data_IF_988548765828
#
_entry.id   IF_988548765828
#
_cell.length_a   1.000
_cell.length_b   1.000
_cell.length_c   1.000
_cell.angle_alpha   90.00
_cell.angle_beta   90.00
_cell.angle_gamma   90.00
#
_symmetry.space_group_name_H-M   'P 1'
#
loop_
_entity.id
_entity.type
_entity.pdbx_description
1 polymer ?
#
# COMPACT_ATOMS: atom_id res chain seq x y z
N UNK A 1 14.87 0.85 -5.29
CA UNK A 1 14.82 0.22 -6.69
C UNK A 1 15.50 1.37 -7.43
N UNK A 2 15.26 2.65 -7.84
CA UNK A 2 15.32 3.53 -8.60
C UNK A 2 16.83 4.49 -8.47
N UNK A 3 16.38 4.43 -7.35
CA UNK A 3 17.77 5.65 -6.14
C UNK A 3 18.86 4.72 -5.99
N UNK A 4 18.86 3.66 -5.64
CA UNK A 4 19.77 3.00 -4.39
C UNK A 4 19.98 1.40 -5.52
N UNK A 5 19.44 1.05 -6.89
CA UNK A 5 19.54 -0.10 -7.30
C UNK A 5 19.47 -1.44 -6.43
N UNK A 6 19.20 -1.62 -5.26
CA UNK A 6 19.27 -2.09 -4.42
C UNK A 6 18.89 -3.58 -4.42
N UNK A 7 17.24 -3.41 -5.18
CA UNK A 7 16.17 -4.12 -5.59
C UNK A 7 15.54 -4.91 -7.30
N UNK A 8 15.83 -5.48 -7.64
CA UNK A 8 14.81 -5.69 -9.11
C UNK A 8 13.26 -5.47 -9.05
N UNK A 9 12.90 -5.94 -8.24
CA UNK A 9 11.67 -4.97 -7.85
C UNK A 9 11.22 -4.94 -6.52
N UNK A 10 10.30 -4.00 -6.16
CA UNK A 10 9.79 -3.53 -4.86
C UNK A 10 8.04 -3.12 -5.06
N UNK A 11 7.31 -3.89 -4.15
CA UNK A 11 5.77 -3.38 -4.02
C UNK A 11 5.11 -3.55 -2.88
N UNK A 12 4.54 -2.41 -2.49
CA UNK A 12 3.56 -2.63 -1.08
C UNK A 12 2.09 -2.59 -1.50
N UNK A 13 1.44 -3.30 -0.82
CA UNK A 13 0.12 -3.89 -0.65
C UNK A 13 -0.92 -3.50 0.90
N UNK A 14 -1.88 -3.33 1.15
CA UNK A 14 -2.54 -3.16 2.06
C UNK A 14 -3.80 -3.91 1.82
N UNK A 15 -3.83 -4.85 2.85
CA UNK A 15 -4.90 -5.79 3.45
C UNK A 15 -5.95 -5.12 4.22
N UNK A 16 -6.99 -4.50 4.20
CA UNK A 16 -8.12 -4.27 4.80
C UNK A 16 -8.87 -4.30 5.69
N UNK A 17 -9.29 -6.03 5.19
CA UNK A 17 -9.81 -6.65 6.19
C UNK A 17 -8.72 -7.32 7.36
N UNK A 18 -7.51 -7.17 7.12
CA UNK A 18 -6.49 -7.76 7.89
C UNK A 18 -5.70 -6.93 9.33
N UNK A 19 -5.83 -5.11 8.32
CA UNK A 19 -4.87 -3.95 8.61
C UNK A 19 -4.23 -4.11 8.80
N UNK A 20 -2.95 -5.00 7.56
CA UNK A 20 -1.77 -5.49 7.44
C UNK A 20 -1.43 -4.74 5.92
N UNK A 21 -0.47 -4.13 6.31
CA UNK A 21 0.39 -3.63 5.47
C UNK A 21 1.59 -4.30 4.70
N UNK A 22 1.91 -4.60 3.85
CA UNK A 22 3.14 -5.45 2.92
C UNK A 22 4.00 -5.38 2.46
N UNK A 23 5.45 -5.00 2.64
CA UNK A 23 6.37 -4.79 1.56
C UNK A 23 6.93 -5.91 0.96
N UNK A 24 6.95 -6.02 -0.24
CA UNK A 24 7.91 -7.33 -0.93
C UNK A 24 8.87 -6.52 -2.03
N UNK A 25 9.99 -7.43 -1.72
CA UNK A 25 10.66 -7.11 -2.71
C UNK A 25 12.11 -8.38 -2.88
N UNK A 26 12.26 -8.55 -4.27
CA UNK A 26 13.18 -8.91 -5.23
C UNK A 26 14.70 -8.88 -5.01
N UNK A 27 15.50 -9.17 -3.85
CA UNK A 27 17.11 -8.75 -4.08
C UNK A 27 17.71 -9.59 -3.96
N UNK A 28 18.96 -8.79 -4.49
CA UNK A 28 20.49 -9.96 -4.57
C UNK A 28 20.81 -10.62 -2.92
N UNK A 29 20.90 -11.53 -2.74
CA UNK A 29 21.32 -12.06 -1.58
C UNK A 29 22.12 -10.83 -0.58
N UNK A 30 23.48 -11.33 -1.21
CA UNK A 30 24.64 -9.98 -1.33
C UNK A 30 24.13 -8.53 -0.80
N UNK A 31 23.45 -8.37 -1.23
CA UNK A 31 22.60 -6.88 -1.03
C UNK A 31 21.36 -6.62 0.37
N UNK A 32 20.80 -7.91 0.95
CA UNK A 32 19.87 -8.44 1.58
C UNK A 32 19.40 -6.95 2.34
N UNK A 33 20.76 -7.12 3.57
CA UNK A 33 20.78 -6.13 4.45
C UNK A 33 20.85 -4.75 4.26
N UNK A 34 21.17 -4.54 2.88
CA UNK A 34 21.22 -3.11 2.98
C UNK A 34 19.59 -2.28 2.23
N UNK A 35 19.26 -3.49 1.50
CA UNK A 35 17.98 -3.49 0.96
C UNK A 35 16.78 -3.25 2.26
N UNK A 36 17.27 -4.04 3.15
CA UNK A 36 15.89 -4.18 4.62
C UNK A 36 16.23 -2.73 5.54
N UNK A 37 17.61 -2.50 5.26
CA UNK A 37 17.70 -0.88 5.50
C UNK A 37 17.52 -0.09 5.39
N UNK A 38 17.67 -0.03 3.97
CA UNK A 38 16.80 1.26 2.97
C UNK A 38 15.13 0.98 3.49
N UNK A 39 14.64 0.15 3.14
CA UNK A 39 13.33 -0.08 2.90
C UNK A 39 12.41 0.50 4.57
N UNK A 40 13.53 -0.04 5.86
CA UNK A 40 13.09 0.38 7.13
C UNK A 40 13.50 1.66 6.94
N UNK A 41 14.53 2.77 6.55
CA UNK A 41 14.80 3.94 6.51
C UNK A 41 13.62 4.99 6.32
N UNK A 42 13.20 4.35 4.84
CA UNK A 42 11.68 5.02 4.10
C UNK A 42 10.94 5.11 4.48
N UNK A 43 10.33 3.43 5.08
CA UNK A 43 9.23 3.66 6.25
C UNK A 43 9.20 4.61 7.18
N UNK A 44 10.48 4.60 8.28
CA UNK A 44 10.71 5.57 9.32
C UNK A 44 10.47 6.84 8.90
N UNK A 45 11.31 7.13 7.93
CA UNK A 45 10.98 8.59 7.30
C UNK A 45 9.33 8.70 7.13
N UNK A 46 9.01 8.31 6.43
CA UNK A 46 7.48 8.60 6.02
C UNK A 46 6.32 8.46 7.12
N UNK A 47 6.86 7.74 8.02
CA UNK A 47 6.14 7.75 9.78
C UNK A 47 6.64 9.25 10.38
N UNK A 48 7.81 9.54 9.98
CA UNK A 48 8.65 10.66 10.84
C UNK A 48 7.83 12.59 10.39
N UNK A 49 8.16 12.14 8.68
CA UNK A 49 7.99 13.32 7.80
C UNK A 49 6.98 13.73 7.51
N UNK A 50 5.88 12.53 7.37
CA UNK A 50 4.68 12.29 6.45
C UNK A 50 4.82 12.15 4.89
N UNK A 51 3.44 12.89 4.32
CA UNK A 51 3.58 13.09 2.73
C UNK A 51 3.83 14.72 2.68
N UNK A 52 3.56 14.43 1.39
CA UNK A 52 3.48 15.75 0.52
C UNK A 52 1.98 16.06 0.23
N UNK A 53 1.36 17.33 -0.13
CA UNK A 53 0.13 17.66 -0.33
C UNK A 53 -0.21 17.25 -2.22
N UNK A 54 1.69 16.97 -2.58
CA UNK A 54 1.54 16.74 -3.85
C UNK A 54 1.36 15.22 -4.25
N UNK A 55 1.82 14.36 -3.09
CA UNK A 55 2.21 13.03 -3.53
C UNK A 55 0.17 12.79 -2.98
N UNK A 56 -0.07 13.23 -1.93
CA UNK A 56 -1.51 13.43 -1.76
C UNK A 56 -2.03 13.19 -3.00
N UNK A 57 -2.39 14.42 -3.60
CA UNK A 57 -2.72 14.55 -4.75
C UNK A 57 -3.06 13.89 -5.74
N UNK A 58 -1.39 13.29 -6.24
CA UNK A 58 -1.48 11.97 -7.50
C UNK A 58 -2.00 10.90 -6.84
N UNK A 59 -1.59 10.48 -5.36
CA UNK A 59 -2.34 9.21 -4.77
C UNK A 59 -4.23 9.27 -5.30
N UNK A 60 -4.72 10.37 -4.72
CA UNK A 60 -6.02 10.43 -4.80
C UNK A 60 -6.29 10.08 -6.17
N UNK A 61 -5.88 11.16 -7.46
CA UNK A 61 -6.36 10.61 -9.00
C UNK A 61 -6.10 9.49 -9.17
N UNK A 62 -4.53 8.60 -8.57
CA UNK A 62 -4.65 7.39 -8.87
C UNK A 62 -5.76 6.32 -8.68
N UNK A 63 -6.36 6.54 -7.45
CA UNK A 63 -7.43 5.74 -7.08
C UNK A 63 -8.75 6.32 -7.20
N UNK A 64 -9.09 7.25 -7.80
CA UNK A 64 -10.52 8.26 -8.48
C UNK A 64 -10.55 7.66 -9.66
N UNK A 65 -9.13 7.08 -10.74
CA UNK A 65 -8.97 6.17 -12.02
C UNK A 65 -9.22 4.86 -11.79
N UNK A 66 -8.58 4.35 -10.97
CA UNK A 66 -8.59 2.89 -10.38
C UNK A 66 -9.82 2.61 -10.20
N UNK A 67 -11.01 3.17 -9.26
CA UNK A 67 -12.20 3.06 -8.75
C UNK A 67 -12.90 3.11 -10.02
N UNK A 68 -12.56 4.16 -11.02
CA UNK A 68 -13.48 4.65 -12.18
C UNK A 68 -13.16 3.49 -13.26
N UNK A 69 -12.10 3.01 -13.50
CA UNK A 69 -11.89 1.95 -14.23
C UNK A 69 -12.39 0.29 -14.13
N UNK A 70 -12.48 0.06 -12.68
CA UNK A 70 -13.00 -0.97 -11.76
C UNK A 70 -14.47 -0.95 -12.39
N UNK A 71 -15.05 -0.30 -12.97
CA UNK A 71 -16.83 -0.40 -13.10
C UNK A 71 -16.72 -0.58 -14.36
N UNK A 72 -16.23 -0.72 -15.59
CA UNK A 72 -16.55 -1.50 -16.95
C UNK A 72 -16.02 -2.96 -16.88
N UNK A 73 -15.62 -3.48 -15.12
CA UNK A 73 -15.46 -4.46 -15.01
C UNK A 73 -16.25 -5.54 -14.52
N UNK A 74 -16.52 -6.42 -15.16
CA UNK A 74 -18.58 -7.19 -14.80
C UNK A 74 -17.99 -7.89 -13.54
N UNK A 75 -16.57 -8.32 -13.27
CA UNK A 75 -16.22 -9.53 -12.50
C UNK A 75 -16.49 -8.50 -10.82
N UNK A 76 -15.86 -7.47 -10.68
CA UNK A 76 -15.80 -6.52 -10.53
C UNK A 76 -17.19 -5.97 -9.59
N UNK A 77 -17.87 -5.83 -10.40
CA UNK A 77 -19.27 -5.38 -10.11
C UNK A 77 -20.08 -6.62 -9.30
N UNK A 78 -19.79 -7.39 -9.52
CA UNK A 78 -20.74 -9.18 -9.06
C UNK A 78 -20.06 -9.06 -7.60
N UNK A 79 -18.40 -9.06 -7.41
CA UNK A 79 -17.53 -9.17 -6.16
C UNK A 79 -17.76 -7.86 -5.10
N UNK A 80 -18.25 -6.71 -5.49
CA UNK A 80 -18.44 -5.63 -5.05
C UNK A 80 -19.55 -5.57 -4.19
N UNK A 81 -21.06 -6.42 -5.28
CA UNK A 81 -22.43 -6.61 -4.90
C UNK A 81 -21.87 -7.45 -3.54
N UNK A 82 -21.31 -8.42 -4.03
CA UNK A 82 -21.64 -9.87 -2.28
C UNK A 82 -20.81 -8.97 -1.54
N UNK A 83 -19.67 -8.21 -1.58
CA UNK A 83 -18.99 -7.81 -0.13
C UNK A 83 -19.78 -6.67 0.23
N UNK A 84 -20.65 -6.29 -0.24
CA UNK A 84 -21.50 -5.02 0.38
C UNK A 84 -22.90 -6.05 1.18
N UNK A 85 -23.34 -6.88 0.44
CA UNK A 85 -24.15 -7.34 1.30
C UNK A 85 -23.30 -8.44 2.25
N UNK A 86 -22.46 -9.18 2.42
CA UNK A 86 -21.59 -9.27 3.53
C UNK A 86 -21.61 -8.53 4.49
N UNK A 87 -20.86 -7.22 4.16
CA UNK A 87 -20.38 -7.09 4.96
C UNK A 87 -21.34 -5.56 5.79
N UNK A 88 -22.50 -5.49 5.52
CA UNK A 88 -23.83 -4.63 5.22
C UNK A 88 -23.24 -3.26 4.81
N UNK A 89 -22.65 -3.21 4.18
CA UNK A 89 -21.98 -1.60 3.40
C UNK A 89 -22.92 -1.29 2.43
N UNK A 90 -23.67 -0.68 2.72
CA UNK A 90 -24.25 0.38 1.57
C UNK A 90 -23.60 1.37 1.01
N UNK A 91 -22.52 2.00 1.49
CA UNK A 91 -21.45 2.95 0.44
C UNK A 91 -21.95 3.05 -0.99
N UNK A 92 -22.32 4.05 -1.36
CA UNK A 92 -22.12 3.74 -2.79
C UNK A 92 -20.54 4.26 -3.52
N UNK A 93 -20.11 4.29 -4.88
CA UNK A 93 -18.93 4.29 -5.53
C UNK A 93 -19.09 5.92 -5.42
N UNK A 94 -19.71 6.66 -5.68
CA UNK A 94 -19.96 8.36 -5.47
C UNK A 94 -19.94 8.67 -3.89
N UNK A 95 -20.25 8.05 -2.88
CA UNK A 95 -19.58 8.39 -1.80
C UNK A 95 -18.37 7.80 -1.49
N UNK A 96 -17.72 6.88 -1.79
CA UNK A 96 -16.35 6.65 -1.71
C UNK A 96 -15.58 7.88 -2.08
N UNK A 97 -15.91 7.96 -3.48
CA UNK A 97 -15.17 8.89 -4.69
C UNK A 97 -15.04 10.97 -3.59
N UNK A 98 -15.79 10.56 -3.32
CA UNK A 98 -16.11 11.97 -1.94
C UNK A 98 -15.49 11.63 -0.93
N UNK A 99 -15.68 10.46 -0.05
CA UNK A 99 -14.75 10.38 0.89
C UNK A 99 -13.05 9.80 0.79
N UNK A 100 -13.00 9.75 -0.50
CA UNK A 100 -11.48 9.64 -1.08
C UNK A 100 -10.57 11.17 -1.32
N UNK A 101 -11.44 12.23 -2.09
CA UNK A 101 -11.45 13.12 -1.89
C UNK A 101 -11.24 14.15 -0.65
N UNK A 102 -11.88 13.77 0.58
CA UNK A 102 -11.79 14.46 1.75
C UNK A 102 -10.63 14.41 3.02
N UNK A 103 -10.14 13.10 2.10
CA UNK A 103 -8.75 12.51 3.26
C UNK A 103 -7.71 13.76 3.30
N UNK A 104 -7.46 14.11 4.19
CA UNK A 104 -5.89 15.19 4.23
C UNK A 104 -5.04 14.32 4.44
N UNK A 105 -3.75 15.69 4.64
CA UNK A 105 -2.00 15.20 5.12
C UNK A 105 -2.34 14.59 6.28
N UNK A 106 -3.11 15.52 6.89
CA UNK A 106 -3.30 15.46 8.70
C UNK A 106 -3.81 14.02 8.72
N UNK A 107 -4.75 13.44 8.57
CA UNK A 107 -5.26 11.91 8.63
C UNK A 107 -4.33 11.27 8.30
N UNK A 108 -3.95 11.29 7.16
CA UNK A 108 -2.28 10.25 7.24
C UNK A 108 -1.73 10.25 7.59
N UNK A 109 -1.09 11.46 8.46
CA UNK A 109 -0.09 11.93 9.82
C UNK A 109 -0.36 10.83 10.76
N UNK A 110 -1.57 11.01 11.04
CA UNK A 110 -2.34 10.65 12.59
C UNK A 110 -2.33 8.99 11.83
N UNK A 111 -2.73 8.15 10.76
CA UNK A 111 -2.89 7.10 10.63
C UNK A 111 -1.55 6.27 10.57
N UNK A 112 -0.27 6.69 9.80
CA UNK A 112 0.76 6.44 9.91
C UNK A 112 1.42 6.02 11.01
N UNK A 113 1.31 6.90 12.08
CA UNK A 113 1.27 6.81 13.48
C UNK A 113 1.00 5.81 14.35
N UNK A 114 0.17 4.70 13.40
CA UNK A 114 -0.72 3.29 13.85
C UNK A 114 0.69 2.08 13.35
N UNK A 115 1.34 2.28 12.45
CA UNK A 115 1.98 1.54 11.66
C UNK A 115 3.45 1.03 12.85
N UNK A 116 3.28 -0.55 12.83
CA UNK A 116 3.88 -0.98 13.50
C UNK A 116 4.65 -1.80 12.50
N UNK A 117 5.68 -1.90 12.59
CA UNK A 117 6.66 -3.39 12.22
C UNK A 117 6.31 -4.67 12.86
N UNK A 118 6.20 -5.47 12.53
CA UNK A 118 5.29 -6.94 13.18
C UNK A 118 6.39 -7.91 12.86
N UNK A 119 6.68 -8.17 11.61
CA UNK A 119 7.24 -9.47 10.91
C UNK A 119 8.58 -8.50 9.85
N UNK A 120 9.25 -9.41 10.25
CA UNK A 120 10.60 -9.55 8.67
C UNK A 120 10.47 -11.33 8.50
N UNK A 121 10.38 -11.37 7.02
CA UNK A 121 10.59 -12.50 6.94
C UNK A 121 11.92 -12.46 5.60
N UNK A 122 12.78 -13.42 5.39
CA UNK A 122 13.50 -13.55 4.23
C UNK A 122 13.39 -15.06 4.03
N UNK A 123 13.27 -14.95 2.26
CA UNK A 123 13.31 -16.42 1.75
C UNK A 123 14.37 -16.27 1.51
N UNK A 124 15.57 -17.60 1.12
CA UNK A 124 16.72 -17.43 0.26
C UNK A 124 16.71 -18.99 -0.13
N UNK A 125 16.96 -19.48 -1.03
CA UNK A 125 17.74 -20.33 -1.62
C UNK A 125 18.52 -21.27 -0.71
N UNK A 126 17.99 -22.71 0.03
CA UNK A 126 19.18 -23.33 0.74
C UNK A 126 20.61 -23.79 0.01
N UNK A 127 21.78 -23.97 0.84
CA UNK A 127 23.08 -24.00 0.23
C UNK A 127 22.91 -25.67 0.07
N UNK A 128 22.49 -26.18 -1.57
CA UNK A 128 23.43 -27.31 -1.66
C UNK A 128 24.29 -27.84 -1.29
N UNK A 129 24.55 -28.24 0.34
CA UNK A 129 25.90 -28.71 0.48
C UNK A 129 26.33 -30.07 -0.64
#
# INVERSE_FOLDING_TARGET
REKEGLCYDISSNYDFYKGVLMISSGVDLKQQDKALDAIQLLVTKMITEGITEEELLHAKAYYTHQIKNSLDNQSFLTKRAFIRELLSQDETIEERLIALNKVTVDEIQQLLNKIKLDTIYVLHGGQND
#
